data_IF_107143096913
#
_entry.id   IF_107143096913
#
_cell.length_a   1.000
_cell.length_b   1.000
_cell.length_c   1.000
_cell.angle_alpha   90.00
_cell.angle_beta   90.00
_cell.angle_gamma   90.00
#
_symmetry.space_group_name_H-M   'P 1'
#
loop_
_entity.id
_entity.type
_entity.pdbx_description
1 polymer ?
#
# COMPACT_ATOMS: atom_id res chain seq x y z
N UNK A 1 9.16 -20.77 70.72
CA UNK A 1 8.58 -21.01 69.95
C UNK A 1 6.97 -19.36 69.01
N UNK A 2 7.43 -18.86 68.30
CA UNK A 2 6.22 -18.38 67.98
C UNK A 2 7.72 -17.37 66.65
N UNK A 3 7.81 -17.77 65.46
CA UNK A 3 8.33 -17.26 64.36
C UNK A 3 8.03 -16.14 63.86
N UNK A 4 8.03 -14.67 63.61
CA UNK A 4 7.98 -13.97 62.65
C UNK A 4 6.84 -14.07 61.53
N UNK A 5 5.60 -13.76 61.66
CA UNK A 5 4.59 -14.26 60.68
C UNK A 5 4.12 -12.52 59.93
N UNK A 6 4.66 -12.01 60.74
CA UNK A 6 4.14 -10.24 60.40
C UNK A 6 4.71 -9.62 58.78
N UNK A 7 6.23 -10.04 58.42
CA UNK A 7 7.05 -9.81 57.76
C UNK A 7 7.03 -10.37 56.42
N UNK A 8 6.00 -11.63 56.12
CA UNK A 8 5.91 -12.35 54.97
C UNK A 8 5.02 -12.27 53.77
N UNK A 9 3.95 -11.37 54.25
CA UNK A 9 2.95 -11.47 53.98
C UNK A 9 3.62 -9.78 52.61
N UNK A 10 3.97 -8.76 53.25
CA UNK A 10 4.51 -7.73 52.71
C UNK A 10 5.72 -7.95 51.34
N UNK A 11 6.06 -8.26 51.99
CA UNK A 11 7.57 -9.60 50.60
C UNK A 11 6.71 -10.19 50.03
N UNK A 12 5.63 -10.71 49.56
CA UNK A 12 4.56 -11.46 48.53
C UNK A 12 4.21 -10.05 47.87
N UNK A 13 3.35 -9.02 48.35
CA UNK A 13 2.55 -7.84 47.88
C UNK A 13 4.24 -7.05 46.87
N UNK A 14 5.37 -6.90 47.09
CA UNK A 14 5.84 -6.43 46.52
C UNK A 14 6.90 -7.35 45.46
N UNK A 15 6.35 -8.42 45.41
CA UNK A 15 7.15 -9.71 44.29
C UNK A 15 6.51 -9.63 43.10
N UNK A 16 4.77 -9.52 43.03
CA UNK A 16 3.35 -9.25 41.94
C UNK A 16 4.15 -8.11 41.18
N UNK A 17 4.71 -7.06 41.28
CA UNK A 17 4.95 -5.33 40.61
C UNK A 17 5.76 -5.77 39.07
N UNK A 18 6.50 -7.32 39.58
CA UNK A 18 7.98 -6.98 38.81
C UNK A 18 7.30 -8.01 37.22
N UNK A 19 5.78 -8.76 37.20
CA UNK A 19 5.26 -8.91 35.93
C UNK A 19 5.09 -7.47 34.75
N UNK A 20 6.42 -6.77 34.46
CA UNK A 20 5.70 -6.21 33.80
C UNK A 20 5.86 -7.16 32.38
N UNK A 21 4.83 -7.21 31.70
CA UNK A 21 4.46 -7.90 30.71
C UNK A 21 5.23 -6.94 29.64
N UNK A 22 6.46 -7.47 28.87
CA UNK A 22 6.89 -7.39 27.55
C UNK A 22 6.00 -7.22 26.13
N UNK A 23 5.23 -5.95 26.78
CA UNK A 23 4.73 -5.97 24.89
C UNK A 23 5.48 -5.59 24.08
N UNK A 24 5.92 -7.10 23.47
CA UNK A 24 7.06 -7.35 22.49
C UNK A 24 6.70 -6.27 21.51
N UNK A 25 7.80 -5.43 21.18
CA UNK A 25 7.98 -3.73 20.53
C UNK A 25 7.19 -4.18 19.19
N UNK A 26 6.16 -3.20 19.45
CA UNK A 26 4.92 -2.68 18.55
C UNK A 26 5.74 -1.69 17.86
N UNK A 27 6.21 -2.23 16.47
CA UNK A 27 6.81 -1.70 15.66
C UNK A 27 6.22 -0.42 14.92
N UNK A 28 6.02 0.60 14.98
CA UNK A 28 5.78 1.36 14.79
C UNK A 28 5.75 1.88 13.27
N UNK A 29 4.46 2.23 12.85
CA UNK A 29 4.13 2.61 11.76
C UNK A 29 3.74 3.10 11.33
N UNK A 30 3.77 3.78 9.51
CA UNK A 30 3.82 5.02 8.97
C UNK A 30 2.80 4.83 7.61
N UNK A 31 2.54 5.61 7.12
CA UNK A 31 2.00 5.02 5.73
C UNK A 31 2.40 6.19 4.75
N UNK A 32 2.39 5.89 3.40
CA UNK A 32 2.90 6.66 2.51
C UNK A 32 1.90 6.66 1.74
N UNK A 33 0.87 7.22 0.95
CA UNK A 33 -0.14 7.67 -0.20
C UNK A 33 0.31 8.33 -1.23
N UNK A 34 0.07 7.39 -2.40
CA UNK A 34 0.19 7.85 -4.05
C UNK A 34 -1.37 8.26 -4.64
N UNK A 35 -1.41 9.06 -5.12
CA UNK A 35 -2.69 9.51 -6.28
C UNK A 35 -2.29 9.89 -7.07
N UNK A 36 -2.93 9.32 -8.35
CA UNK A 36 -3.29 9.99 -9.64
C UNK A 36 -4.50 9.97 -10.24
N UNK A 37 -4.38 11.10 -11.10
CA UNK A 37 -5.86 10.98 -12.67
C UNK A 37 -5.27 10.51 -13.56
N UNK A 38 -5.99 9.70 -14.62
CA UNK A 38 -5.58 8.76 -15.65
C UNK A 38 -7.04 8.93 -16.50
N UNK A 39 -6.81 8.48 -17.74
CA UNK A 39 -7.62 8.62 -18.59
C UNK A 39 -7.80 7.03 -19.40
N UNK A 40 -8.37 6.37 -19.60
CA UNK A 40 -8.77 5.12 -20.31
C UNK A 40 -9.67 5.07 -21.62
N UNK A 41 -9.23 5.42 -22.81
CA UNK A 41 -9.51 5.62 -23.74
C UNK A 41 -11.37 4.67 -24.05
N UNK A 42 -12.10 4.99 -24.94
CA UNK A 42 -13.37 4.41 -25.39
C UNK A 42 -12.62 3.20 -26.79
N UNK A 43 -13.06 1.99 -26.81
CA UNK A 43 -12.36 1.39 -28.16
C UNK A 43 -11.20 0.37 -27.47
N UNK A 44 -10.77 0.71 -26.66
CA UNK A 44 -9.64 -0.26 -26.51
C UNK A 44 -9.93 -2.10 -26.89
N UNK A 45 -8.92 -2.41 -27.38
CA UNK A 45 -9.61 -4.21 -27.71
C UNK A 45 -9.30 -4.94 -26.47
N UNK A 46 -9.94 -6.33 -25.90
CA UNK A 46 -9.51 -7.26 -25.30
C UNK A 46 -8.67 -8.12 -25.72
N UNK A 47 -8.09 -8.22 -26.90
CA UNK A 47 -7.08 -9.21 -27.48
C UNK A 47 -5.89 -8.97 -26.67
N UNK A 48 -5.90 -7.76 -26.43
CA UNK A 48 -4.30 -7.37 -26.13
C UNK A 48 -4.20 -6.75 -24.41
N UNK A 49 -3.31 -6.01 -23.79
CA UNK A 49 -3.20 -5.55 -22.58
C UNK A 49 -2.66 -4.34 -23.08
N UNK A 50 -2.82 -3.12 -22.06
CA UNK A 50 -3.44 -1.79 -22.41
C UNK A 50 -2.50 -1.66 -21.07
N UNK A 51 -1.38 -0.28 -21.56
CA UNK A 51 -0.69 0.15 -20.53
C UNK A 51 -0.75 1.64 -20.58
N UNK A 52 -0.82 2.17 -19.47
CA UNK A 52 -1.46 3.98 -18.91
C UNK A 52 -0.07 4.28 -17.79
N UNK A 53 0.59 4.63 -17.78
CA UNK A 53 1.71 5.33 -17.58
C UNK A 53 1.29 7.00 -16.73
N UNK A 54 2.02 6.57 -15.41
CA UNK A 54 1.32 7.72 -14.16
C UNK A 54 3.16 8.09 -14.05
N UNK A 55 3.12 9.27 -14.51
CA UNK A 55 4.83 10.12 -14.38
C UNK A 55 4.86 10.64 -13.30
N UNK A 56 6.15 10.74 -12.72
CA UNK A 56 6.68 11.50 -11.09
C UNK A 56 5.72 11.81 -10.29
N UNK A 57 5.23 10.86 -9.70
CA UNK A 57 4.57 10.54 -8.27
C UNK A 57 5.07 11.14 -7.33
N UNK A 58 5.00 12.30 -6.40
CA UNK A 58 5.54 12.67 -5.61
C UNK A 58 5.02 11.72 -4.17
N UNK A 59 6.28 10.81 -3.30
CA UNK A 59 6.25 9.75 -2.79
C UNK A 59 6.08 10.70 -1.18
N UNK A 60 6.68 12.03 -0.95
CA UNK A 60 6.79 12.59 0.03
C UNK A 60 7.17 12.10 1.72
N UNK A 61 8.19 10.82 0.83
CA UNK A 61 8.90 9.79 1.59
C UNK A 61 9.72 10.82 3.23
N UNK A 62 10.43 11.43 2.75
CA UNK A 62 11.05 12.03 3.51
C UNK A 62 10.66 12.85 4.59
N UNK A 63 9.54 13.99 3.90
CA UNK A 63 9.00 14.50 4.72
C UNK A 63 7.97 13.76 6.39
N UNK A 64 7.44 12.28 5.66
CA UNK A 64 6.72 11.84 6.58
C UNK A 64 8.21 11.10 7.76
N UNK A 65 9.28 10.83 7.29
CA UNK A 65 9.99 9.88 8.27
C UNK A 65 10.42 11.10 9.42
N UNK A 66 10.63 12.47 8.94
CA UNK A 66 10.90 13.45 9.69
C UNK A 66 9.90 13.80 10.52
N UNK A 67 8.46 13.48 9.88
CA UNK A 67 7.24 13.68 11.04
C UNK A 67 7.31 12.67 12.18
N UNK A 68 7.64 11.65 11.83
CA UNK A 68 7.29 10.49 12.36
C UNK A 68 8.81 10.42 13.51
N UNK A 69 9.72 11.23 13.94
CA UNK A 69 11.24 11.55 14.14
C UNK A 69 11.56 9.80 14.04
N UNK A 70 12.20 8.97 12.91
CA UNK A 70 12.29 7.87 13.07
C UNK A 70 13.79 8.41 13.12
N UNK A 71 14.30 7.22 14.46
CA UNK A 71 15.93 7.45 14.25
C UNK A 71 16.88 7.42 13.33
N UNK A 72 17.82 7.92 12.74
CA UNK A 72 19.13 7.45 12.00
C UNK A 72 19.41 6.11 12.11
N UNK A 73 19.67 5.72 11.10
CA UNK A 73 20.10 4.35 11.03
C UNK A 73 18.73 3.22 11.02
N UNK A 74 17.73 3.59 11.39
CA UNK A 74 16.63 2.55 11.77
C UNK A 74 16.50 1.88 10.42
N UNK A 75 16.35 0.39 10.65
CA UNK A 75 15.61 -0.06 9.07
C UNK A 75 14.14 -0.15 9.06
N UNK A 76 14.27 0.74 7.74
CA UNK A 76 12.64 0.84 7.86
C UNK A 76 12.35 -0.25 6.72
N UNK A 77 11.37 -0.79 6.78
CA UNK A 77 10.88 -1.96 5.97
C UNK A 77 9.34 -1.18 5.03
N UNK A 78 9.19 -0.85 4.18
CA UNK A 78 8.24 -0.41 3.55
C UNK A 78 7.05 -1.65 2.31
N UNK A 79 6.51 -1.60 2.52
CA UNK A 79 4.51 -2.75 1.60
C UNK A 79 3.92 -2.28 0.83
N UNK A 80 3.45 -2.48 0.36
CA UNK A 80 2.43 -2.14 -0.48
C UNK A 80 0.84 -3.07 0.82
N UNK A 81 0.05 -2.29 0.81
CA UNK A 81 -1.41 -2.15 1.72
C UNK A 81 -2.45 -2.18 0.82
N UNK A 82 -2.50 -1.25 0.09
CA UNK A 82 -3.60 -1.39 -0.46
C UNK A 82 -4.30 -0.60 -1.53
N UNK A 83 -4.43 -0.92 -2.99
CA UNK A 83 -4.67 0.15 -3.79
C UNK A 83 -6.13 0.20 -4.02
N UNK A 84 -6.61 1.18 -4.98
CA UNK A 84 -7.87 1.41 -5.70
C UNK A 84 -8.13 2.75 -6.55
N UNK A 85 -8.95 1.53 -7.53
CA UNK A 85 -8.94 2.60 -9.02
C UNK A 85 -10.62 2.84 -8.85
N UNK A 86 -10.93 4.26 -9.06
CA UNK A 86 -11.98 4.48 -9.20
C UNK A 86 -12.17 5.35 -10.05
N UNK A 87 -14.08 6.03 -10.32
CA UNK A 87 -13.96 6.62 -11.54
C UNK A 87 -14.31 8.41 -11.32
N UNK A 88 -13.85 9.15 -11.46
CA UNK A 88 -13.69 10.45 -10.86
C UNK A 88 -15.61 11.38 -11.25
N UNK A 89 -15.71 11.29 -12.40
CA UNK A 89 -17.14 12.13 -13.09
C UNK A 89 -18.50 10.73 -12.91
N UNK A 90 -18.22 9.77 -13.79
CA UNK A 90 -19.45 8.69 -13.92
C UNK A 90 -19.13 7.54 -12.98
N UNK A 91 -20.63 7.28 -12.93
CA UNK A 91 -20.49 5.48 -12.69
C UNK A 91 -19.99 4.58 -13.79
N UNK A 92 -19.06 3.80 -13.21
CA UNK A 92 -18.42 3.56 -14.11
C UNK A 92 -18.51 2.29 -13.37
N UNK A 93 -19.36 1.21 -14.04
CA UNK A 93 -19.20 -0.83 -13.90
C UNK A 93 -18.15 -1.26 -14.61
N UNK A 94 -16.99 -1.63 -13.93
CA UNK A 94 -16.13 -2.32 -14.54
C UNK A 94 -16.01 -3.93 -14.58
N UNK A 95 -17.20 -4.39 -15.14
CA UNK A 95 -17.45 -5.72 -15.55
C UNK A 95 -16.91 -5.83 -16.55
N UNK A 96 -16.63 -4.94 -17.55
CA UNK A 96 -15.88 -5.48 -18.87
C UNK A 96 -13.94 -5.47 -18.73
N UNK A 97 -13.95 -5.15 -17.33
CA UNK A 97 -12.24 -5.71 -17.30
C UNK A 97 -12.25 -6.99 -16.51
N UNK A 98 -11.06 -7.74 -17.06
CA UNK A 98 -10.49 -8.48 -16.90
C UNK A 98 -9.56 -8.91 -15.26
N UNK A 99 -8.36 -8.22 -15.76
CA UNK A 99 -7.56 -8.00 -14.89
C UNK A 99 -7.03 -6.70 -14.62
N UNK A 100 -6.33 -6.20 -13.22
CA UNK A 100 -5.52 -4.68 -13.43
C UNK A 100 -4.23 -5.10 -12.45
N UNK A 101 -3.48 -5.00 -12.94
CA UNK A 101 -1.91 -4.88 -12.66
C UNK A 101 -1.24 -3.45 -12.91
N UNK A 102 -0.75 -3.09 -11.50
CA UNK A 102 -0.04 -1.97 -11.02
C UNK A 102 1.70 -1.95 -10.76
N UNK A 103 2.41 -2.02 -11.86
CA UNK A 103 4.12 -1.69 -11.36
C UNK A 103 4.56 -0.52 -11.03
N UNK A 104 5.47 -0.39 -10.15
CA UNK A 104 6.24 0.80 -10.17
C UNK A 104 7.50 0.75 -10.24
N UNK A 105 8.06 2.31 -10.75
CA UNK A 105 9.75 2.06 -11.00
C UNK A 105 10.33 3.76 -10.94
N UNK A 106 11.13 3.67 -10.85
CA UNK A 106 12.42 4.56 -10.80
C UNK A 106 12.57 5.26 -12.42
N UNK A 107 12.75 7.01 -12.52
CA UNK A 107 13.39 7.41 -13.62
C UNK A 107 14.94 6.83 -13.73
N UNK A 108 15.84 6.70 -12.24
CA UNK A 108 17.16 5.78 -12.29
C UNK A 108 17.29 4.54 -13.38
N UNK A 109 16.06 3.45 -13.05
CA UNK A 109 16.03 2.36 -13.36
C UNK A 109 14.66 1.77 -13.88
N UNK A 110 14.29 2.18 -15.25
CA UNK A 110 13.11 2.02 -15.98
C UNK A 110 12.92 0.56 -16.14
N UNK A 111 13.76 -0.49 -16.03
CA UNK A 111 13.47 -2.05 -16.47
C UNK A 111 13.26 -2.96 -14.96
N UNK A 112 13.58 -1.95 -13.94
CA UNK A 112 13.29 -2.72 -12.80
C UNK A 112 11.41 -2.29 -12.21
N UNK A 113 10.71 -3.27 -12.84
CA UNK A 113 9.19 -2.79 -12.52
C UNK A 113 8.23 -3.54 -11.89
N UNK A 114 8.97 -3.68 -10.36
CA UNK A 114 8.08 -4.92 -9.66
C UNK A 114 6.72 -4.66 -9.70
N UNK A 115 5.96 -5.51 -10.10
CA UNK A 115 4.02 -5.75 -9.39
C UNK A 115 4.07 -5.13 -8.05
N UNK A 116 3.30 -4.00 -7.67
CA UNK A 116 2.72 -3.72 -6.53
C UNK A 116 1.44 -3.64 -6.33
N UNK A 117 0.35 -3.99 -6.81
CA UNK A 117 -0.92 -4.34 -6.46
C UNK A 117 -1.18 -5.01 -7.73
N UNK A 118 -1.97 -5.83 -7.65
CA UNK A 118 -3.06 -6.77 -8.95
C UNK A 118 -4.42 -7.41 -8.65
N UNK A 119 -5.48 -7.09 -9.44
CA UNK A 119 -6.70 -8.12 -9.32
C UNK A 119 -6.73 -8.90 -10.96
N UNK A 120 -7.49 -10.25 -10.04
CA UNK A 120 -7.81 -10.98 -11.56
C UNK A 120 -9.05 -11.47 -11.32
N UNK A 121 -9.76 -11.67 -12.19
CA UNK A 121 -10.89 -12.54 -12.17
C UNK A 121 -11.96 -11.08 -11.89
N UNK A 122 -12.38 -10.24 -12.40
CA UNK A 122 -13.31 -9.18 -11.92
C UNK A 122 -14.58 -9.20 -11.96
N UNK A 123 -15.36 -9.62 -10.80
CA UNK A 123 -17.20 -10.17 -11.08
C UNK A 123 -17.79 -9.31 -12.03
N UNK A 124 -18.86 -9.74 -12.81
CA UNK A 124 -19.91 -9.31 -13.30
C UNK A 124 -20.87 -8.25 -13.01
N UNK A 125 -20.19 -7.99 -11.49
CA UNK A 125 -20.97 -6.96 -10.80
C UNK A 125 -19.68 -6.51 -9.70
N UNK A 126 -19.66 -4.81 -10.14
CA UNK A 126 -18.74 -4.40 -9.01
C UNK A 126 -19.19 -3.18 -8.49
N UNK A 127 -18.79 -3.06 -7.28
CA UNK A 127 -19.41 -1.71 -6.35
C UNK A 127 -18.46 -0.19 -7.03
N UNK A 128 -18.66 -0.04 -8.34
CA UNK A 128 -17.67 1.18 -8.96
C UNK A 128 -16.39 1.81 -8.67
N UNK A 129 -15.59 0.57 -7.92
CA UNK A 129 -13.98 0.51 -8.07
C UNK A 129 -13.78 -0.99 -8.23
N UNK A 130 -12.30 -0.79 -8.13
CA UNK A 130 -11.68 -1.48 -8.41
C UNK A 130 -10.55 -1.75 -7.23
N UNK A 131 -11.00 -3.09 -6.39
CA UNK A 131 -9.97 -2.65 -5.00
C UNK A 131 -8.89 -3.60 -5.25
N UNK A 132 -7.46 -3.38 -5.38
CA UNK A 132 -6.42 -3.98 -5.72
C UNK A 132 -5.93 -5.02 -4.48
N UNK A 133 -5.36 -6.08 -5.25
CA UNK A 133 -4.67 -6.80 -4.07
C UNK A 133 -3.35 -6.98 -3.95
N UNK A 134 -2.52 -6.35 -2.40
CA UNK A 134 -1.24 -6.00 -2.59
C UNK A 134 -0.44 -7.07 -2.61
N UNK A 135 1.09 -6.91 -3.16
CA UNK A 135 2.06 -7.89 -2.82
C UNK A 135 2.91 -7.29 -1.94
N UNK A 136 3.83 -8.44 -1.32
CA UNK A 136 4.89 -8.23 0.12
C UNK A 136 6.17 -8.11 -0.91
N UNK A 137 6.50 -7.39 -1.99
CA UNK A 137 7.64 -6.76 -2.20
C UNK A 137 7.94 -5.79 -1.51
N UNK A 138 9.57 -5.36 -1.37
CA UNK A 138 10.14 -3.70 -0.66
C UNK A 138 9.97 -2.68 -1.61
N UNK A 139 8.87 -1.88 -1.18
CA UNK A 139 8.77 -0.79 -2.04
C UNK A 139 9.80 0.15 -1.06
N UNK A 140 10.85 0.24 -0.42
CA UNK A 140 11.68 1.60 0.24
C UNK A 140 12.12 1.67 -1.34
N UNK A 141 13.27 0.66 -1.69
CA UNK A 141 14.13 1.49 -2.68
C UNK A 141 13.29 2.01 -3.91
N UNK A 142 11.82 2.16 -4.16
CA UNK A 142 11.73 2.77 -5.11
C UNK A 142 10.62 4.03 -4.86
N UNK A 143 10.49 4.39 -3.51
CA UNK A 143 10.01 5.19 -2.75
C UNK A 143 10.55 6.68 -1.89
N UNK A 144 11.88 5.57 -1.23
CA UNK A 144 12.57 6.78 -1.00
C UNK A 144 13.48 8.28 -1.56
N UNK A 145 13.19 8.08 -2.69
CA UNK A 145 13.58 8.92 -3.36
C UNK A 145 13.09 9.80 -4.05
N UNK A 146 12.07 10.20 -3.30
CA UNK A 146 10.65 11.45 -3.10
C UNK A 146 9.83 11.39 -4.52
N UNK A 147 10.50 10.71 -5.95
CA UNK A 147 9.55 10.40 -6.80
C UNK A 147 9.22 8.87 -7.26
N UNK A 148 8.41 8.37 -7.27
CA UNK A 148 8.34 7.08 -8.16
C UNK A 148 7.18 7.52 -9.43
N UNK A 149 7.49 6.68 -10.69
CA UNK A 149 6.18 6.39 -11.84
C UNK A 149 5.51 4.91 -11.63
N UNK A 150 4.59 4.96 -12.08
CA UNK A 150 3.73 3.79 -11.97
C UNK A 150 2.82 4.00 -13.60
N UNK A 151 2.86 2.38 -13.62
CA UNK A 151 2.23 1.59 -14.74
C UNK A 151 1.28 0.82 -14.73
N UNK A 152 -0.14 1.29 -14.83
CA UNK A 152 -1.20 0.51 -14.76
C UNK A 152 -1.43 -0.38 -16.06
N UNK A 153 -1.88 -1.63 -15.92
CA UNK A 153 -1.96 -2.10 -17.10
C UNK A 153 -3.53 -3.24 -16.62
N UNK A 154 -3.93 -3.00 -17.86
CA UNK A 154 -5.47 -3.34 -18.24
C UNK A 154 -5.49 -4.47 -18.89
N UNK A 155 -6.41 -5.68 -18.79
CA UNK A 155 -6.73 -6.36 -19.31
C UNK A 155 -8.32 -6.27 -19.44
N UNK A 156 -9.01 -6.34 -21.03
CA UNK A 156 -10.16 -6.16 -20.84
C UNK A 156 -10.89 -7.79 -21.28
N UNK A 157 -12.33 -7.86 -20.92
CA UNK A 157 -12.90 -9.20 -21.36
C UNK A 157 -13.85 -8.85 -22.51
N UNK A 158 -13.99 -7.53 -22.88
CA UNK A 158 -14.97 -6.69 -24.16
C UNK A 158 -14.22 -5.40 -24.40
N UNK A 159 -14.49 -5.06 -25.55
CA UNK A 159 -14.03 -3.56 -25.87
C UNK A 159 -14.43 -2.41 -24.50
N UNK A 160 -13.51 -1.18 -24.54
CA UNK A 160 -13.97 -0.57 -23.50
C UNK A 160 -15.14 0.35 -24.29
N UNK A 161 -16.47 0.47 -23.46
CA UNK A 161 -17.55 0.74 -23.40
C UNK A 161 -17.58 2.13 -23.43
N UNK A 162 -16.97 3.02 -22.69
CA UNK A 162 -16.32 4.56 -23.08
C UNK A 162 -15.33 4.86 -22.60
N UNK A 163 -14.89 6.36 -22.64
CA UNK A 163 -14.04 7.29 -22.27
C UNK A 163 -13.88 6.79 -20.67
N UNK A 164 -13.06 6.99 -20.10
CA UNK A 164 -13.07 6.47 -18.53
C UNK A 164 -11.86 7.66 -18.07
N UNK A 165 -12.30 8.45 -16.79
CA UNK A 165 -11.42 9.41 -15.94
C UNK A 165 -11.54 8.79 -14.94
N UNK A 166 -9.67 7.85 -15.08
CA UNK A 166 -9.95 7.32 -13.08
C UNK A 166 -9.32 8.05 -12.61
N UNK A 167 -9.38 7.68 -11.36
CA UNK A 167 -8.04 7.61 -9.98
C UNK A 167 -7.83 6.60 -9.45
N UNK A 168 -6.56 6.74 -9.55
CA UNK A 168 -5.90 5.61 -8.48
C UNK A 168 -5.05 5.93 -7.38
N UNK A 169 -5.59 5.30 -6.31
CA UNK A 169 -4.94 5.99 -4.61
C UNK A 169 -4.34 4.41 -4.20
N UNK A 170 -2.66 4.85 -3.78
CA UNK A 170 -2.34 3.65 -3.80
C UNK A 170 -1.49 3.73 -2.16
N UNK A 171 -1.36 2.92 -0.77
CA UNK A 171 -1.41 3.13 -0.09
C UNK A 171 -0.43 2.17 0.37
N UNK A 172 0.92 2.56 0.76
CA UNK A 172 1.90 1.48 1.40
C UNK A 172 2.41 1.88 2.68
N UNK A 173 2.68 0.68 3.50
CA UNK A 173 2.48 0.46 5.16
C UNK A 173 4.09 0.63 5.31
N UNK A 174 4.42 1.65 6.04
CA UNK A 174 6.09 1.63 6.42
C UNK A 174 6.04 1.04 8.10
N UNK A 175 7.13 0.04 8.13
CA UNK A 175 7.42 -0.13 9.72
C UNK A 175 8.94 -0.01 9.82
N UNK A 176 9.35 0.28 11.51
CA UNK A 176 10.26 0.61 12.07
C UNK A 176 10.87 0.79 13.50
#
# INVERSE_FOLDING_TARGET
MIIKIANLGFLFLLASLVMSCDKGEVGRKFSIRLDRNFEVPAGLDYLNAHYFVLDEIPTFYQQVINQQNVPAGTKITLVPESAVISSIYNDVDFDFVDKVSVRIYTNTNVKDKPEAFYIEYIPTTVDGELRLIPTSFDAQPFLKDGIVNAEVRFFFKRTTPQLMNLRIVMDFRGNY
#
